data_IF_332083059492
#
_entry.id   IF_332083059492
#
_cell.length_a   1.000
_cell.length_b   1.000
_cell.length_c   1.000
_cell.angle_alpha   90.00
_cell.angle_beta   90.00
_cell.angle_gamma   90.00
#
_symmetry.space_group_name_H-M   'P 1'
#
loop_
_entity.id
_entity.type
_entity.pdbx_description
1 polymer ?
#
# COMPACT_ATOMS: atom_id res chain seq x y z
N UNK A 1 -35.75 2.97 -16.37
CA UNK A 1 -35.35 4.14 -16.36
C UNK A 1 -35.74 4.88 -15.01
N UNK A 2 -35.64 4.49 -13.99
CA UNK A 2 -35.97 5.79 -12.92
C UNK A 2 -34.74 6.44 -12.05
N UNK A 3 -35.17 7.68 -12.35
CA UNK A 3 -33.70 8.48 -11.91
C UNK A 3 -34.63 9.37 -10.74
N UNK A 4 -33.70 8.48 -9.20
CA UNK A 4 -33.94 8.77 -7.92
C UNK A 4 -33.12 10.18 -8.00
N UNK A 5 -33.53 11.24 -7.75
CA UNK A 5 -32.80 12.51 -7.60
C UNK A 5 -32.34 12.27 -6.11
N UNK A 6 -31.15 11.84 -5.75
CA UNK A 6 -30.80 12.31 -4.45
C UNK A 6 -30.11 13.31 -4.00
N UNK A 7 -30.63 13.95 -2.60
CA UNK A 7 -30.88 15.18 -1.55
C UNK A 7 -29.30 15.34 -1.82
N UNK A 8 -28.88 16.67 -2.18
CA UNK A 8 -27.69 17.00 -1.87
C UNK A 8 -27.11 17.12 -0.68
N UNK A 9 -27.45 17.46 0.80
CA UNK A 9 -26.95 17.43 2.08
C UNK A 9 -26.38 16.33 2.51
N UNK A 10 -26.96 14.45 1.69
CA UNK A 10 -25.73 13.58 2.34
C UNK A 10 -24.17 13.61 1.74
N UNK A 11 -23.15 14.56 1.49
CA UNK A 11 -22.22 14.68 1.12
C UNK A 11 -21.50 13.51 1.75
N UNK A 12 -21.38 12.18 1.20
CA UNK A 12 -20.43 11.99 1.78
C UNK A 12 -19.11 11.72 1.60
N UNK A 13 -17.59 12.14 1.91
CA UNK A 13 -16.22 12.12 1.50
C UNK A 13 -15.78 11.39 0.32
N UNK A 14 -15.06 11.89 -0.44
CA UNK A 14 -14.53 10.88 -1.70
C UNK A 14 -13.39 9.77 -0.92
N UNK A 15 -13.32 9.11 -1.70
CA UNK A 15 -12.22 7.78 -0.98
C UNK A 15 -10.93 8.17 -0.62
N UNK A 16 -10.07 8.07 0.39
CA UNK A 16 -8.86 8.70 0.23
C UNK A 16 -7.93 7.91 -0.47
N UNK A 17 -6.48 8.37 -1.04
CA UNK A 17 -5.83 7.66 -1.57
C UNK A 17 -4.39 6.97 -0.83
N UNK A 18 -4.61 5.73 -0.83
CA UNK A 18 -4.17 4.89 0.02
C UNK A 18 -2.37 4.78 -0.40
N UNK A 19 -1.30 5.09 0.25
CA UNK A 19 0.08 4.81 -0.04
C UNK A 19 0.40 3.91 0.75
N UNK A 20 1.50 2.93 -0.09
CA UNK A 20 2.42 2.03 0.98
C UNK A 20 3.49 2.21 0.37
N UNK A 21 4.49 2.04 1.75
CA UNK A 21 5.88 2.30 1.83
C UNK A 21 6.62 0.68 2.40
N UNK A 22 6.77 0.29 1.37
CA UNK A 22 7.56 -1.78 1.88
C UNK A 22 8.67 -1.81 1.79
N UNK A 23 9.59 -2.32 2.47
CA UNK A 23 10.55 -3.10 1.99
C UNK A 23 10.67 -4.70 2.13
N UNK A 24 10.51 -5.19 0.32
CA UNK A 24 10.01 -6.33 0.13
C UNK A 24 11.51 -7.28 0.24
N UNK A 25 12.69 -7.11 0.87
CA UNK A 25 13.97 -8.13 0.76
C UNK A 25 13.55 -9.01 -0.67
N UNK A 26 13.60 -8.55 -1.52
CA UNK A 26 13.68 -9.12 -3.24
C UNK A 26 11.86 -9.82 -4.02
N UNK A 27 11.89 -9.58 -5.01
CA UNK A 27 10.73 -9.94 -5.49
C UNK A 27 11.40 -10.90 -6.81
N UNK A 28 12.38 -11.57 -6.86
CA UNK A 28 12.98 -11.89 -8.07
C UNK A 28 12.27 -13.37 -8.11
N UNK A 29 11.89 -13.99 -7.33
CA UNK A 29 11.22 -15.67 -7.10
C UNK A 29 9.75 -15.12 -7.24
N UNK A 30 8.82 -16.04 -8.26
CA UNK A 30 7.84 -15.89 -8.75
C UNK A 30 6.52 -15.95 -7.42
N UNK A 31 6.87 -17.14 -6.78
CA UNK A 31 5.94 -16.85 -5.45
C UNK A 31 6.17 -16.18 -4.73
N UNK A 32 7.12 -15.43 -4.26
CA UNK A 32 7.60 -14.18 -3.72
C UNK A 32 6.62 -12.84 -4.22
N UNK A 33 7.21 -13.11 -5.15
CA UNK A 33 6.83 -11.49 -6.22
C UNK A 33 5.12 -11.84 -6.48
N UNK A 34 4.24 -12.98 -6.97
CA UNK A 34 2.93 -13.03 -6.54
C UNK A 34 2.36 -12.72 -5.07
N UNK A 35 3.28 -12.91 -3.72
CA UNK A 35 2.49 -12.51 -2.57
C UNK A 35 2.58 -10.93 -2.65
N UNK A 36 3.85 -10.67 -2.77
CA UNK A 36 3.84 -8.98 -2.46
C UNK A 36 2.56 -8.37 -3.43
N UNK A 37 2.38 -8.89 -4.64
CA UNK A 37 1.36 -8.68 -5.53
C UNK A 37 0.00 -8.47 -4.67
N UNK A 38 -0.50 -9.48 -4.58
CA UNK A 38 -1.67 -10.22 -3.97
C UNK A 38 -1.72 -9.43 -2.64
N UNK A 39 -0.84 -9.20 -1.70
CA UNK A 39 -0.74 -8.21 -0.26
C UNK A 39 -1.17 -7.45 -0.45
N UNK A 40 -0.11 -6.04 -1.29
CA UNK A 40 -0.68 -4.76 -1.98
C UNK A 40 -1.78 -4.32 -2.43
N UNK A 41 -2.34 -5.47 -3.08
CA UNK A 41 -3.77 -5.65 -3.64
C UNK A 41 -4.96 -5.64 -2.85
N UNK A 42 -5.09 -6.84 -1.76
CA UNK A 42 -5.49 -6.50 -0.70
C UNK A 42 -5.61 -5.33 0.66
N UNK A 43 -4.19 -5.05 0.79
CA UNK A 43 -4.27 -3.37 1.46
C UNK A 43 -4.76 -2.06 0.49
N UNK A 44 -5.08 -1.98 -0.53
CA UNK A 44 -5.90 -1.17 -1.51
C UNK A 44 -4.90 -0.41 -1.73
N UNK A 45 -3.75 -0.52 -2.25
CA UNK A 45 -2.39 0.04 -2.82
C UNK A 45 -3.41 0.95 -3.83
N UNK A 46 -2.57 1.96 -3.82
CA UNK A 46 -3.27 3.26 -4.67
C UNK A 46 -1.76 3.65 -5.74
N UNK A 47 -0.78 3.94 -4.75
CA UNK A 47 0.64 4.17 -4.88
C UNK A 47 1.28 3.31 -3.50
N UNK A 48 2.56 2.92 -4.09
CA UNK A 48 3.24 1.90 -3.45
C UNK A 48 4.76 2.30 -3.71
N UNK A 49 5.50 2.64 -2.88
CA UNK A 49 6.78 2.42 -2.93
C UNK A 49 7.66 0.95 -2.04
N UNK A 50 8.26 0.23 -3.18
CA UNK A 50 9.07 -0.39 -2.96
C UNK A 50 10.24 -0.36 -2.59
N UNK A 51 10.72 -1.02 -1.55
CA UNK A 51 12.31 -1.03 -1.58
C UNK A 51 13.17 -2.45 -1.50
N UNK A 52 13.83 -2.50 -1.92
CA UNK A 52 14.50 -3.71 -2.19
C UNK A 52 14.31 -4.62 -2.87
N UNK A 53 13.97 -4.40 -4.16
CA UNK A 53 13.23 -4.88 -5.23
C UNK A 53 13.99 -6.23 -5.72
N UNK A 54 15.59 -5.69 -5.96
CA UNK A 54 16.48 -6.54 -6.03
C UNK A 54 16.09 -7.27 -7.75
N UNK A 55 15.82 -5.90 -8.43
CA UNK A 55 15.59 -6.66 -9.92
C UNK A 55 16.62 -5.65 -10.84
N UNK A 56 17.30 -6.50 -11.94
CA UNK A 56 17.69 -6.05 -12.83
C UNK A 56 16.88 -5.35 -13.95
N UNK A 57 17.80 -4.31 -14.06
CA UNK A 57 17.08 -3.24 -15.58
C UNK A 57 15.91 -4.28 -16.46
N UNK A 58 16.95 -5.03 -16.62
CA UNK A 58 16.13 -6.42 -17.75
C UNK A 58 14.67 -7.06 -17.16
N UNK A 59 14.29 -6.88 -16.01
CA UNK A 59 13.84 -7.36 -15.27
C UNK A 59 12.65 -6.71 -14.44
N UNK A 60 12.84 -5.18 -14.82
CA UNK A 60 11.66 -4.64 -14.50
C UNK A 60 10.47 -4.39 -14.56
N UNK A 61 10.23 -4.94 -16.01
CA UNK A 61 9.23 -5.74 -16.73
C UNK A 61 8.39 -6.21 -15.94
N UNK A 62 8.47 -7.04 -14.64
CA UNK A 62 7.90 -8.07 -14.01
C UNK A 62 7.34 -7.20 -12.60
N UNK A 63 7.27 -6.04 -12.69
CA UNK A 63 6.34 -4.64 -12.20
C UNK A 63 5.59 -4.77 -12.17
N UNK A 64 5.38 -4.63 -13.80
CA UNK A 64 3.85 -4.75 -14.34
C UNK A 64 2.73 -5.91 -13.71
N UNK A 65 1.85 -5.85 -13.48
CA UNK A 65 0.58 -6.55 -13.37
C UNK A 65 -0.99 -6.09 -13.54
N UNK A 66 -1.69 -6.71 -13.87
CA UNK A 66 -2.93 -5.99 -14.29
C UNK A 66 -3.79 -4.64 -13.83
N UNK A 67 -3.34 -4.35 -12.02
CA UNK A 67 -3.80 -2.91 -11.71
C UNK A 67 -2.59 -2.29 -11.73
N UNK A 68 -1.78 -2.04 -12.01
CA UNK A 68 -0.23 -1.17 -11.94
C UNK A 68 -0.23 -0.75 -13.37
N UNK A 69 -0.80 0.81 -13.65
CA UNK A 69 -0.70 1.43 -14.39
C UNK A 69 0.43 2.33 -14.74
N UNK A 70 1.45 2.38 -14.00
CA UNK A 70 2.90 3.11 -13.78
C UNK A 70 3.36 2.45 -13.16
N UNK A 71 5.12 2.52 -13.84
CA UNK A 71 6.30 2.03 -13.12
C UNK A 71 7.61 2.90 -13.27
N UNK A 72 7.84 3.35 -11.46
CA UNK A 72 9.17 4.15 -11.76
C UNK A 72 10.11 3.14 -10.93
N UNK A 73 11.16 3.21 -11.73
CA UNK A 73 12.17 2.26 -11.14
C UNK A 73 13.53 3.05 -10.80
N UNK A 74 14.48 2.44 -9.68
CA UNK A 74 16.31 3.18 -10.23
C UNK A 74 16.90 2.54 -10.94
N UNK A 75 18.10 2.84 -11.52
CA UNK A 75 18.94 2.39 -12.78
C UNK A 75 20.14 1.51 -12.05
N UNK A 76 19.61 0.78 -10.97
CA UNK A 76 20.83 -0.40 -10.46
C UNK A 76 20.38 -1.58 -11.22
N UNK A 77 21.63 -1.98 -11.91
CA UNK A 77 21.59 -3.40 -12.54
C UNK A 77 22.20 -4.21 -11.75
N UNK A 78 21.93 -4.76 -10.55
CA UNK A 78 22.09 -5.68 -9.63
C UNK A 78 20.74 -6.57 -8.97
N UNK A 79 21.01 -7.92 -8.71
CA UNK A 79 19.93 -8.72 -7.43
C UNK A 79 20.50 -8.28 -6.52
N UNK A 80 20.68 -7.17 -5.91
CA UNK A 80 20.64 -6.40 -4.95
C UNK A 80 20.18 -4.93 -4.29
N UNK A 81 19.15 -4.33 -3.36
CA UNK A 81 18.89 -3.03 -3.64
C UNK A 81 17.88 -2.75 -4.42
N UNK A 82 17.34 -1.79 -5.17
CA UNK A 82 16.56 -1.42 -6.21
C UNK A 82 15.40 -0.56 -4.98
N UNK A 83 14.40 0.44 -5.53
CA UNK A 83 13.56 0.80 -5.16
C UNK A 83 12.66 0.99 -6.60
N UNK A 84 11.00 1.08 -6.46
CA UNK A 84 9.82 1.33 -7.17
C UNK A 84 9.18 1.82 -6.51
N UNK A 85 8.91 2.78 -7.87
CA UNK A 85 6.90 3.42 -7.34
C UNK A 85 6.48 2.74 -8.52
N UNK A 86 5.27 1.77 -8.00
CA UNK A 86 4.01 1.38 -8.56
C UNK A 86 2.82 2.38 -8.20
N UNK A 87 2.27 3.06 -9.49
CA UNK A 87 0.93 3.63 -9.70
C UNK A 87 -0.16 2.88 -9.81
N UNK A 88 -0.94 2.18 -9.41
CA UNK A 88 -2.83 1.94 -9.69
C UNK A 88 -3.14 2.56 -11.22
N UNK A 89 -3.24 1.90 -12.58
CA UNK A 89 -4.08 2.29 -13.29
C UNK A 89 -5.44 3.13 -13.01
N UNK A 90 -5.87 3.16 -11.86
CA UNK A 90 -6.94 3.84 -11.73
C UNK A 90 -6.75 5.22 -11.09
N UNK A 91 -5.66 5.46 -10.71
CA UNK A 91 -5.01 6.78 -10.39
C UNK A 91 -4.84 7.73 -11.23
N UNK A 92 -5.45 9.29 -11.65
CA UNK A 92 -5.01 10.12 -12.11
C UNK A 92 -3.43 10.73 -11.81
N UNK A 93 -2.41 10.09 -12.23
CA UNK A 93 -0.59 10.61 -12.18
C UNK A 93 -0.26 11.07 -13.31
N UNK A 94 0.54 12.32 -13.74
CA UNK A 94 0.72 12.64 -14.47
C UNK A 94 2.20 12.83 -14.01
N UNK A 95 3.17 12.00 -14.57
CA UNK A 95 4.66 12.30 -14.25
C UNK A 95 5.53 13.38 -15.20
N UNK A 96 5.85 14.25 -14.61
CA UNK A 96 6.70 15.39 -15.49
C UNK A 96 8.28 15.54 -15.61
N UNK A 97 9.00 14.86 -14.43
CA UNK A 97 9.98 14.81 -14.04
C UNK A 97 10.36 13.41 -12.95
N UNK A 98 11.67 12.67 -13.05
CA UNK A 98 12.30 11.25 -13.07
C UNK A 98 13.49 11.84 -12.63
N UNK A 99 14.09 11.28 -11.10
CA UNK A 99 15.36 11.38 -11.10
C UNK A 99 15.81 10.11 -10.48
N UNK A 100 16.08 8.81 -11.16
CA UNK A 100 16.90 7.77 -10.67
C UNK A 100 18.30 8.00 -10.36
N UNK A 101 18.21 6.87 -9.07
CA UNK A 101 19.73 7.07 -8.35
C UNK A 101 19.87 5.48 -9.13
N UNK A 102 21.52 6.23 -9.54
CA UNK A 102 22.47 4.66 -9.78
C UNK A 102 22.85 3.28 -9.24
N UNK A 103 22.97 3.93 -8.19
CA UNK A 103 23.19 2.81 -6.83
C UNK A 103 22.01 2.21 -6.03
N UNK A 104 20.81 2.68 -6.77
CA UNK A 104 19.79 1.83 -6.18
C UNK A 104 18.86 2.16 -5.15
N UNK A 105 19.32 3.24 -4.49
CA UNK A 105 18.84 3.94 -2.98
C UNK A 105 17.43 4.96 -3.17
N UNK A 106 17.48 5.00 -4.57
CA UNK A 106 16.21 6.29 -4.13
C UNK A 106 15.69 6.76 -5.65
N UNK A 107 14.62 7.25 -5.27
CA UNK A 107 13.90 7.37 -6.71
C UNK A 107 13.35 8.70 -6.54
N UNK A 108 13.12 9.62 -7.34
CA UNK A 108 12.21 11.02 -6.91
C UNK A 108 11.65 11.11 -8.17
N UNK A 109 9.96 11.29 -8.11
CA UNK A 109 9.12 11.77 -9.43
C UNK A 109 8.64 12.56 -9.05
N UNK A 110 8.68 13.86 -9.67
CA UNK A 110 7.47 14.54 -9.85
C UNK A 110 6.41 14.39 -10.47
N UNK A 111 5.25 14.79 -10.28
CA UNK A 111 4.37 14.66 -11.62
C UNK A 111 3.15 15.60 -10.73
N UNK A 112 1.97 15.79 -11.32
CA UNK A 112 0.45 15.64 -11.23
C UNK A 112 -0.68 14.81 -10.21
N UNK A 113 -0.75 14.99 -9.38
CA UNK A 113 -1.53 13.17 -8.31
C UNK A 113 -2.89 14.27 -8.59
N UNK A 114 -4.21 13.58 -9.08
CA UNK A 114 -5.45 14.28 -8.89
C UNK A 114 -5.28 15.96 -8.40
N UNK A 115 -4.63 16.48 -10.11
CA UNK A 115 -4.55 17.80 -10.38
C UNK A 115 -3.83 18.89 -9.21
N UNK A 116 -3.51 17.56 -7.78
CA UNK A 116 -1.83 18.65 -7.30
C UNK A 116 -0.67 18.64 -7.59
N UNK A 117 0.16 19.27 -7.51
CA UNK A 117 1.68 19.17 -7.93
C UNK A 117 2.22 18.52 -6.66
N UNK A 118 3.10 17.14 -7.22
CA UNK A 118 3.44 16.46 -5.76
C UNK A 118 4.78 15.97 -6.19
N UNK A 119 5.48 15.77 -5.08
CA UNK A 119 6.96 15.04 -4.98
C UNK A 119 6.65 13.78 -4.88
N UNK A 120 6.76 12.41 -5.32
CA UNK A 120 7.37 11.75 -4.82
C UNK A 120 8.61 10.78 -4.48
N UNK A 121 9.01 10.60 -3.05
CA UNK A 121 10.65 10.41 -2.91
C UNK A 121 10.66 8.94 -2.32
N UNK A 122 10.85 7.71 -2.84
CA UNK A 122 11.16 6.87 -2.31
C UNK A 122 12.26 6.55 -2.15
N UNK A 123 12.78 6.30 -1.14
CA UNK A 123 14.46 5.70 -0.56
C UNK A 123 14.51 4.36 0.21
N UNK A 124 15.31 3.88 -0.20
CA UNK A 124 16.54 2.39 1.33
C UNK A 124 17.57 3.12 1.02
N UNK A 125 18.04 4.15 2.65
CA UNK A 125 18.94 3.93 2.57
C UNK A 125 20.25 2.91 2.99
N UNK A 126 21.35 3.49 3.18
CA UNK A 126 21.82 2.48 3.40
C UNK A 126 22.20 1.84 4.80
N UNK A 127 22.20 0.80 5.47
CA UNK A 127 22.51 -0.03 6.61
C UNK A 127 23.36 0.86 7.93
N UNK A 128 24.67 1.50 7.20
CA UNK A 128 25.51 2.07 8.51
C UNK A 128 25.45 3.58 7.62
N UNK A 129 25.81 4.50 9.31
CA UNK A 129 25.23 5.92 9.53
C UNK A 129 26.31 6.48 8.01
N UNK A 130 25.33 6.99 7.13
CA UNK A 130 25.54 7.68 5.91
C UNK A 130 25.40 9.19 5.46
N UNK A 131 25.74 10.29 6.35
CA UNK A 131 25.22 11.64 6.38
C UNK A 131 25.43 12.27 4.70
N UNK A 132 26.79 11.65 3.74
CA UNK A 132 26.73 12.29 2.76
C UNK A 132 25.47 11.52 1.75
N UNK A 133 25.06 10.56 2.14
CA UNK A 133 24.31 9.56 1.18
C UNK A 133 23.00 10.79 1.23
N UNK A 134 22.58 11.18 2.32
CA UNK A 134 21.84 11.78 3.15
C UNK A 134 21.75 13.12 2.34
N UNK A 135 22.78 14.28 2.50
CA UNK A 135 22.60 15.16 2.02
C UNK A 135 22.59 15.29 0.23
N UNK A 136 23.31 13.92 -0.41
CA UNK A 136 23.41 13.92 -1.86
C UNK A 136 21.64 13.67 -2.27
N UNK A 137 20.64 12.64 -1.62
CA UNK A 137 19.60 12.48 -1.96
C UNK A 137 18.69 14.10 -1.76
N UNK A 138 18.97 14.62 -0.50
CA UNK A 138 18.03 15.88 -0.01
C UNK A 138 18.39 17.04 -1.22
N UNK A 139 19.94 17.32 -1.47
CA UNK A 139 20.21 18.07 -2.71
C UNK A 139 19.58 17.64 -4.02
N UNK A 140 19.44 16.32 -4.34
CA UNK A 140 18.73 16.08 -5.70
C UNK A 140 17.24 16.14 -6.11
N UNK A 141 16.71 16.75 -4.89
CA UNK A 141 14.96 16.70 -4.25
C UNK A 141 14.86 18.36 -5.06
N UNK A 142 14.06 18.11 -6.58
CA UNK A 142 13.92 19.72 -7.09
C UNK A 142 12.60 20.19 -6.41
N UNK A 143 12.40 21.17 -7.05
CA UNK A 143 10.79 21.84 -6.72
C UNK A 143 10.03 21.73 -5.66
N UNK A 144 10.88 21.89 -4.40
CA UNK A 144 10.49 22.02 -2.64
C UNK A 144 9.17 23.07 -3.06
N UNK A 145 9.47 24.38 -3.14
CA UNK A 145 8.49 25.31 -3.14
C UNK A 145 7.66 25.67 -3.87
N UNK A 146 7.46 24.36 -4.67
CA UNK A 146 6.00 24.19 -5.87
C UNK A 146 5.62 23.21 -5.83
N UNK A 147 5.89 21.85 -5.57
CA UNK A 147 5.36 20.84 -5.10
C UNK A 147 4.98 20.28 -3.76
N UNK A 148 3.72 19.31 -3.54
CA UNK A 148 3.66 19.30 -2.15
C UNK A 148 5.05 18.05 -1.91
N UNK A 149 5.31 17.78 -1.28
CA UNK A 149 6.35 16.33 -0.76
C UNK A 149 5.52 15.19 0.15
N UNK A 150 5.83 14.00 -0.72
CA UNK A 150 5.19 12.92 0.29
C UNK A 150 6.68 12.01 0.03
N UNK A 151 7.77 11.95 0.99
CA UNK A 151 8.85 11.33 0.93
C UNK A 151 8.07 10.12 1.94
N UNK A 152 9.30 8.73 1.31
CA UNK A 152 9.04 7.82 2.28
C UNK A 152 9.61 6.70 1.99
N UNK A 153 9.86 5.82 2.39
CA UNK A 153 10.83 4.28 2.40
C UNK A 153 11.46 3.95 3.45
N UNK A 154 12.45 3.07 3.43
CA UNK A 154 13.49 2.40 4.53
C UNK A 154 14.23 3.57 4.75
N UNK A 155 14.73 4.33 6.04
CA UNK A 155 15.77 4.60 6.28
C UNK A 155 17.00 4.21 6.52
N UNK A 156 16.68 2.84 7.62
CA UNK A 156 17.97 2.75 8.35
C UNK A 156 18.41 3.67 9.38
N UNK A 157 17.63 4.36 9.62
CA UNK A 157 18.04 4.95 11.11
C UNK A 157 16.87 5.21 11.51
N UNK A 158 16.94 5.78 13.01
CA UNK A 158 15.97 6.02 13.93
C UNK A 158 16.18 7.48 14.29
N UNK A 159 14.69 7.99 14.60
CA UNK A 159 14.78 9.34 14.79
C UNK A 159 14.50 9.90 16.56
N UNK A 160 13.67 8.61 17.33
CA UNK A 160 13.46 9.07 18.14
C UNK A 160 14.11 7.94 19.00
N UNK A 161 15.30 7.17 19.05
CA UNK A 161 15.67 6.56 19.63
C UNK A 161 15.30 5.45 20.69
N UNK A 162 14.56 6.21 22.03
CA UNK A 162 14.11 5.75 23.00
C UNK A 162 12.32 5.06 22.63
N UNK A 163 12.24 6.02 21.35
CA UNK A 163 10.61 4.87 21.37
C UNK A 163 10.66 3.99 20.04
N UNK A 164 12.05 4.81 18.97
CA UNK A 164 12.00 3.81 17.95
C UNK A 164 12.97 2.58 18.15
N UNK A 165 13.31 2.23 19.06
CA UNK A 165 14.33 0.50 19.15
C UNK A 165 13.65 -0.03 20.33
N UNK A 166 13.99 -1.01 20.65
CA UNK A 166 13.99 -2.13 21.49
C UNK A 166 15.65 -1.81 22.35
N UNK A 167 15.55 -1.88 23.56
CA UNK A 167 16.86 -1.75 24.29
C UNK A 167 18.00 -1.28 23.85
N UNK A 168 18.17 0.35 23.91
CA UNK A 168 18.64 1.29 23.36
C UNK A 168 20.13 0.95 23.63
N UNK A 169 21.24 0.69 23.52
CA UNK A 169 23.03 0.89 23.67
C UNK A 169 23.30 2.02 24.02
N UNK A 170 22.72 2.73 22.47
CA UNK A 170 23.04 3.88 22.47
C UNK A 170 21.66 4.94 22.06
N UNK A 171 21.35 6.28 22.89
CA UNK A 171 20.27 6.78 23.00
C UNK A 171 20.39 7.98 21.64
N UNK A 172 21.92 8.46 21.21
CA UNK A 172 22.38 9.51 20.27
C UNK A 172 21.42 9.00 18.89
N UNK A 173 21.00 9.98 18.50
CA UNK A 173 20.54 10.11 16.55
C UNK A 173 22.09 9.90 16.36
N UNK A 174 22.01 8.68 14.84
CA UNK A 174 23.15 8.67 14.11
C UNK A 174 23.04 10.23 13.49
N UNK A 175 24.24 10.41 12.57
CA UNK A 175 24.85 11.61 12.02
C UNK A 175 23.60 11.40 10.64
N UNK A 176 23.02 10.47 9.84
CA UNK A 176 22.37 10.38 8.65
C UNK A 176 20.80 10.48 9.59
N UNK A 177 20.38 10.54 10.54
CA UNK A 177 18.94 10.88 11.17
C UNK A 177 19.04 12.14 11.55
N UNK A 178 20.04 12.50 12.00
CA UNK A 178 20.09 14.47 12.32
C UNK A 178 19.79 15.17 10.89
N UNK A 179 21.08 14.76 10.03
CA UNK A 179 20.62 15.34 8.16
C UNK A 179 19.29 15.04 8.18
N UNK A 180 18.61 13.80 7.78
CA UNK A 180 17.14 13.46 7.53
C UNK A 180 16.22 14.67 8.48
N UNK A 181 16.15 14.82 9.45
CA UNK A 181 15.65 15.56 10.55
C UNK A 181 15.67 16.62 10.24
N UNK A 182 17.23 17.63 10.48
CA UNK A 182 17.63 19.08 9.86
C UNK A 182 16.49 19.56 8.73
N UNK A 183 16.59 18.60 7.39
CA UNK A 183 15.76 18.82 6.28
C UNK A 183 14.92 18.89 6.65
N UNK A 184 13.91 17.76 7.11
CA UNK A 184 12.53 17.63 7.35
C UNK A 184 11.83 19.15 8.50
N UNK A 185 12.80 19.35 9.55
CA UNK A 185 12.61 20.86 9.97
C UNK A 185 12.32 21.82 9.22
N UNK A 186 13.40 21.97 8.50
CA UNK A 186 13.78 23.08 7.53
C UNK A 186 12.48 23.19 6.61
N UNK A 187 12.01 21.92 6.35
CA UNK A 187 10.78 22.01 5.22
C UNK A 187 9.66 21.38 5.77
N UNK A 188 9.61 22.00 7.42
CA UNK A 188 7.87 21.85 7.50
C UNK A 188 7.54 20.66 7.17
N UNK A 189 8.29 19.30 7.48
CA UNK A 189 7.52 18.06 7.16
C UNK A 189 7.44 17.32 8.13
N UNK A 190 6.55 16.17 7.88
CA UNK A 190 5.98 15.76 9.38
C UNK A 190 5.79 14.21 9.57
N UNK A 191 6.18 13.50 10.32
CA UNK A 191 5.69 11.65 10.60
C UNK A 191 4.43 12.06 10.77
N UNK A 192 3.34 11.53 9.80
CA UNK A 192 2.45 11.55 10.11
C UNK A 192 1.85 10.41 11.00
N UNK A 193 2.03 9.40 11.42
CA UNK A 193 1.95 8.51 12.44
C UNK A 193 2.82 8.88 13.59
N UNK A 194 3.79 9.31 13.75
CA UNK A 194 4.11 10.27 15.06
C UNK A 194 3.64 11.26 15.45
N UNK A 195 3.16 11.87 15.05
CA UNK A 195 1.89 12.97 15.06
C UNK A 195 0.67 12.29 15.83
N UNK A 196 0.15 11.13 15.27
CA UNK A 196 -1.01 10.60 15.74
C UNK A 196 -0.88 9.83 16.91
N UNK A 197 0.63 9.37 16.76
CA UNK A 197 0.98 8.45 18.35
C UNK A 197 2.14 8.92 19.37
N UNK A 198 2.46 10.25 19.61
CA UNK A 198 3.46 10.73 20.26
C UNK A 198 4.45 10.02 21.02
N UNK A 199 3.94 8.95 21.45
CA UNK A 199 4.68 7.95 22.55
C UNK A 199 4.76 6.33 22.71
N UNK A 200 3.80 6.23 21.49
CA UNK A 200 3.67 4.91 21.25
C UNK A 200 5.00 4.16 20.60
N UNK A 201 5.35 3.23 21.55
CA UNK A 201 6.39 2.30 20.57
C UNK A 201 6.11 1.33 19.52
N UNK A 202 6.17 1.36 18.54
CA UNK A 202 5.99 0.66 17.08
C UNK A 202 6.98 0.01 16.50
N UNK A 203 6.41 -0.84 15.63
CA UNK A 203 7.95 -1.93 14.87
C UNK A 203 7.75 -1.88 13.53
N UNK A 204 9.16 -1.10 12.81
CA UNK A 204 8.71 -1.64 11.39
C UNK A 204 9.46 -2.68 11.09
N UNK A 205 10.74 -3.02 11.59
CA UNK A 205 11.83 -3.69 11.14
C UNK A 205 12.05 -4.74 12.46
N UNK A 206 12.29 -6.27 12.51
CA UNK A 206 13.07 -6.80 12.86
C UNK A 206 13.89 -7.29 12.89
N UNK A 207 15.69 -7.61 13.39
CA UNK A 207 16.66 -7.70 12.82
C UNK A 207 16.95 -9.13 13.97
N UNK A 208 17.02 -10.34 12.76
CA UNK A 208 17.17 -11.22 13.74
C UNK A 208 18.47 -11.85 13.91
N UNK A 209 19.36 -10.71 13.80
CA UNK A 209 21.32 -11.39 13.97
C UNK A 209 21.50 -10.17 14.91
N UNK A 210 20.63 -9.09 15.28
CA UNK A 210 20.89 -8.22 16.78
C UNK A 210 19.62 -8.62 17.78
N UNK A 211 19.15 -9.44 17.23
CA UNK A 211 17.49 -9.72 18.43
C UNK A 211 16.51 -8.26 18.12
N UNK A 212 16.96 -7.67 17.46
CA UNK A 212 16.02 -5.80 18.24
C UNK A 212 14.95 -5.57 17.27
N UNK A 213 14.30 -4.81 17.92
CA UNK A 213 13.27 -4.15 16.89
C UNK A 213 13.59 -2.36 16.67
N UNK A 214 12.96 -1.92 15.63
CA UNK A 214 13.59 -0.27 15.38
C UNK A 214 12.05 -0.34 14.24
N UNK A 215 11.87 0.87 14.16
CA UNK A 215 10.98 1.77 13.82
C UNK A 215 12.23 2.72 12.28
N UNK A 216 11.90 1.75 11.40
CA UNK A 216 13.39 2.36 10.13
C UNK A 216 12.16 3.21 8.60
N UNK A 217 11.28 2.35 8.92
CA UNK A 217 10.53 3.03 7.48
C UNK A 217 9.68 3.83 8.08
N UNK A 218 9.42 4.84 7.57
CA UNK A 218 8.73 6.35 7.57
C UNK A 218 7.77 6.85 6.78
N UNK A 219 6.64 7.61 6.62
CA UNK A 219 6.43 8.64 5.34
C UNK A 219 7.07 10.26 6.34
N UNK A 220 7.37 10.94 5.26
CA UNK A 220 7.18 12.25 5.93
C UNK A 220 6.57 13.11 4.61
N UNK A 221 5.32 14.31 5.27
CA UNK A 221 4.96 15.06 4.21
C UNK A 221 4.66 16.21 4.32
N UNK A 222 4.71 17.15 3.55
CA UNK A 222 4.17 18.34 4.21
C UNK A 222 3.22 18.67 4.52
N UNK A 223 3.55 19.59 5.90
CA UNK A 223 2.65 19.68 6.86
C UNK A 223 1.12 19.97 6.46
N UNK A 224 1.06 20.85 5.71
CA UNK A 224 -0.03 21.31 4.66
C UNK A 224 -0.92 20.36 4.26
N UNK A 225 -0.57 18.50 4.07
CA UNK A 225 -0.83 17.75 3.43
C UNK A 225 -1.80 16.98 4.99
N UNK A 226 -1.37 17.06 6.00
CA UNK A 226 -1.54 16.45 7.01
C UNK A 226 -3.10 16.84 7.59
N UNK A 227 -3.65 17.66 7.24
CA UNK A 227 -5.16 17.80 7.53
C UNK A 227 -5.90 17.11 6.33
N UNK A 228 -5.27 16.49 5.24
CA UNK A 228 -6.01 15.83 4.03
C UNK A 228 -5.45 14.21 5.01
N UNK A 229 -4.29 13.93 5.85
CA UNK A 229 -4.31 12.22 6.60
C UNK A 229 -5.38 12.15 6.96
N UNK A 230 -6.62 10.50 6.52
CA UNK A 230 -7.19 10.12 7.59
C UNK A 230 -6.88 8.96 8.36
N UNK A 231 -5.47 8.66 7.97
CA UNK A 231 -5.17 6.99 9.04
C UNK A 231 -3.69 7.19 8.22
N UNK A 232 -2.83 6.49 9.33
CA UNK A 232 -1.01 6.42 9.38
C UNK A 232 -0.95 5.06 9.84
N UNK A 233 -0.12 4.26 9.69
CA UNK A 233 -0.68 2.90 10.38
C UNK A 233 0.75 1.67 9.80
N UNK A 234 1.42 1.22 10.60
CA UNK A 234 2.24 -0.05 10.54
C UNK A 234 0.92 -1.25 9.91
N UNK A 235 1.46 -2.09 9.25
CA UNK A 235 0.23 -3.83 9.21
C UNK A 235 1.38 -4.65 9.64
N UNK A 236 0.68 -5.98 9.97
CA UNK A 236 2.04 -7.18 10.19
C UNK A 236 2.70 -7.57 9.31
N UNK A 237 3.51 -7.88 9.64
CA UNK A 237 4.75 -8.54 9.26
C UNK A 237 4.82 -9.84 9.07
N UNK A 238 4.35 -10.15 7.04
CA UNK A 238 3.68 -11.04 6.74
C UNK A 238 4.55 -12.31 5.87
N UNK A 239 5.55 -11.14 4.99
CA UNK A 239 5.90 -11.57 3.44
C UNK A 239 7.47 -11.25 3.48
N UNK A 240 7.88 -10.37 4.16
CA UNK A 240 9.38 -9.52 4.53
C UNK A 240 9.54 -9.69 5.77
N UNK A 241 10.92 -9.31 6.36
CA UNK A 241 11.26 -8.61 7.66
C UNK A 241 10.60 -7.16 7.66
N UNK A 242 10.35 -6.63 6.92
CA UNK A 242 9.71 -5.74 7.24
C UNK A 242 7.71 -5.26 7.04
N UNK A 243 7.43 -4.53 7.78
CA UNK A 243 6.25 -4.17 8.25
C UNK A 243 5.87 -2.74 6.91
N UNK A 244 4.57 -2.86 6.20
CA UNK A 244 4.10 -2.39 5.04
C UNK A 244 3.51 -0.75 6.06
N UNK A 245 4.28 0.31 5.72
CA UNK A 245 3.77 1.33 6.35
C UNK A 245 2.81 1.86 5.69
N UNK A 246 1.32 2.19 6.09
CA UNK A 246 0.23 2.29 5.18
C UNK A 246 0.06 4.29 5.51
N UNK A 247 -0.75 4.63 4.60
CA UNK A 247 -0.93 6.51 4.80
C UNK A 247 -2.32 6.68 3.74
N UNK A 248 -3.05 6.91 4.24
CA UNK A 248 -4.00 7.28 3.61
C UNK A 248 -4.53 9.10 3.74
N UNK A 249 -4.72 9.42 2.27
CA UNK A 249 -4.63 11.51 1.86
C UNK A 249 -5.75 11.39 1.24
N UNK A 250 -6.61 12.56 1.75
CA UNK A 250 -7.34 12.57 0.96
C UNK A 250 -7.23 13.87 0.02
N UNK A 251 -6.90 13.37 -0.94
CA UNK A 251 -6.61 14.85 -1.82
C UNK A 251 -7.72 15.26 -2.94
N UNK A 252 -8.54 15.15 -3.05
CA UNK A 252 -9.92 14.83 -3.64
C UNK A 252 -10.82 14.54 -3.31
N UNK A 253 -12.11 15.12 -3.65
CA UNK A 253 -13.78 14.98 -3.65
C UNK A 253 -13.88 13.95 -4.75
N UNK A 254 -13.23 13.64 -5.41
CA UNK A 254 -13.72 12.77 -6.85
C UNK A 254 -14.06 11.75 -6.35
N UNK A 255 -15.79 11.41 -6.61
CA UNK A 255 -16.03 10.33 -6.27
C UNK A 255 -15.57 8.86 -7.23
N UNK A 256 -15.26 7.78 -7.50
CA UNK A 256 -14.73 6.64 -8.32
C UNK A 256 -15.62 5.91 -8.44
N UNK A 257 -16.58 6.00 -10.16
CA UNK A 257 -17.48 5.27 -10.72
C UNK A 257 -16.72 3.72 -10.02
N UNK A 258 -17.73 3.39 -9.82
CA UNK A 258 -17.98 1.81 -9.13
C UNK A 258 -17.79 0.93 -10.32
N UNK A 259 -16.46 -0.06 -10.49
CA UNK A 259 -16.63 -0.52 -11.69
C UNK A 259 -17.63 -1.57 -12.10
N UNK A 260 -17.92 -1.93 -13.47
CA UNK A 260 -18.46 -2.40 -14.06
C UNK A 260 -18.48 -3.79 -13.42
N UNK A 261 -19.72 -4.88 -13.30
CA UNK A 261 -19.55 -6.29 -12.73
C UNK A 261 -18.97 -7.07 -13.53
N UNK A 262 -17.63 -7.70 -13.74
CA UNK A 262 -17.30 -8.79 -14.02
C UNK A 262 -17.84 -10.36 -13.50
N UNK A 263 -17.94 -11.29 -14.44
CA UNK A 263 -18.22 -12.74 -13.20
C UNK A 263 -16.28 -12.72 -12.97
N UNK A 264 -16.47 -13.82 -12.24
CA UNK A 264 -14.88 -14.21 -11.76
C UNK A 264 -15.05 -15.51 -11.99
N UNK A 265 -14.31 -16.15 -13.75
CA UNK A 265 -14.82 -17.79 -13.53
C UNK A 265 -13.82 -18.25 -12.97
N UNK A 266 -12.78 -17.68 -11.37
CA UNK A 266 -12.33 -19.13 -10.79
C UNK A 266 -13.45 -19.59 -9.69
N UNK A 267 -14.63 -18.71 -9.85
CA UNK A 267 -15.71 -19.32 -9.02
C UNK A 267 -16.41 -20.63 -9.66
N UNK A 268 -15.96 -20.98 -10.79
CA UNK A 268 -16.57 -22.03 -11.18
C UNK A 268 -15.65 -23.90 -11.33
N UNK A 269 -14.76 -23.04 -10.71
CA UNK A 269 -13.64 -23.97 -10.05
C UNK A 269 -13.99 -24.65 -8.45
N UNK A 270 -14.70 -23.91 -8.20
CA UNK A 270 -15.42 -23.74 -6.25
C UNK A 270 -17.03 -25.13 -6.39
N UNK A 271 -16.49 -25.85 -5.99
CA UNK A 271 -18.00 -26.76 -6.32
C UNK A 271 -18.72 -26.52 -5.43
N UNK A 272 -18.93 -25.95 -4.23
CA UNK A 272 -19.84 -25.09 -3.72
C UNK A 272 -20.39 -24.05 -3.98
N UNK A 273 -19.89 -23.32 -5.19
CA UNK A 273 -20.21 -22.03 -5.84
C UNK A 273 -20.71 -23.11 -6.82
N UNK A 274 -21.09 -23.96 -7.48
CA UNK A 274 -21.20 -24.42 -8.62
C UNK A 274 -22.60 -25.09 -8.30
N UNK A 275 -22.97 -25.51 -7.07
CA UNK A 275 -24.02 -26.34 -6.14
C UNK A 275 -24.76 -24.83 -6.06
N UNK A 276 -24.29 -24.42 -5.68
CA UNK A 276 -25.43 -23.25 -5.09
C UNK A 276 -25.79 -22.03 -6.39
N UNK A 277 -25.27 -22.59 -7.32
CA UNK A 277 -25.68 -21.24 -8.56
C UNK A 277 -26.63 -22.57 -9.44
N UNK A 278 -26.52 -24.26 -8.85
CA UNK A 278 -26.97 -25.12 -9.75
C UNK A 278 -28.55 -24.83 -9.09
N UNK A 279 -28.68 -24.90 -7.88
CA UNK A 279 -29.76 -24.30 -6.87
C UNK A 279 -30.60 -23.05 -7.11
N UNK A 280 -29.85 -21.86 -7.39
CA UNK A 280 -30.37 -21.10 -7.95
C UNK A 280 -31.12 -20.81 -9.40
N UNK A 281 -30.67 -21.84 -10.03
CA UNK A 281 -31.09 -22.14 -11.16
C UNK A 281 -32.52 -22.36 -11.20
N UNK A 282 -32.19 -24.25 -10.49
CA UNK A 282 -33.58 -24.57 -10.07
C UNK A 282 -34.75 -23.86 -9.60
N UNK A 283 -34.31 -23.37 -8.63
CA UNK A 283 -34.98 -22.37 -7.52
C UNK A 283 -36.25 -21.56 -8.84
N UNK A 284 -34.87 -20.83 -9.19
CA UNK A 284 -35.50 -19.54 -9.94
C UNK A 284 -36.65 -20.53 -11.30
N UNK A 285 -36.72 -21.22 -11.91
CA UNK A 285 -37.00 -21.81 -12.86
C UNK A 285 -38.27 -21.97 -12.40
N UNK A 286 -38.16 -22.85 -11.21
CA UNK A 286 -39.53 -23.31 -10.43
C UNK A 286 -40.53 -22.28 -10.00
N UNK A 287 -40.55 -20.96 -10.31
CA UNK A 287 -41.38 -19.81 -9.71
C UNK A 287 -41.30 -19.19 -10.75
N UNK A 288 -40.55 -19.03 -11.42
CA UNK A 288 -40.48 -18.16 -13.20
C UNK A 288 -40.83 -18.77 -14.58
N UNK A 289 -41.12 -20.72 -14.97
CA UNK A 289 -41.40 -21.12 -16.28
C UNK A 289 -43.06 -21.27 -15.93
N UNK A 290 -43.58 -20.09 -16.76
CA UNK A 290 -44.79 -20.19 -16.84
C UNK A 290 -44.94 -20.63 -18.75
N UNK A 291 -46.14 -20.79 -19.15
CA UNK A 291 -45.76 -20.98 -20.62
C UNK A 291 -46.55 -19.65 -21.42
N UNK A 292 -47.00 -18.47 -20.39
CA UNK A 292 -47.16 -17.28 -20.90
C UNK A 292 -45.91 -16.43 -20.86
N UNK A 293 -44.80 -16.92 -20.70
CA UNK A 293 -43.37 -15.95 -20.64
C UNK A 293 -42.67 -16.69 -21.76
N UNK A 294 -42.16 -16.01 -22.61
CA UNK A 294 -41.28 -16.01 -23.58
C UNK A 294 -39.93 -16.40 -23.06
N UNK A 295 -39.49 -17.48 -23.66
CA UNK A 295 -37.85 -18.27 -23.20
C UNK A 295 -36.70 -16.76 -23.55
N UNK A 296 -37.09 -16.04 -24.04
CA UNK A 296 -36.21 -14.89 -23.93
C UNK A 296 -36.29 -14.03 -22.94
N UNK A 297 -37.45 -13.59 -22.21
CA UNK A 297 -37.41 -12.44 -21.01
C UNK A 297 -37.08 -13.80 -19.97
N UNK A 298 -36.99 -14.85 -20.04
CA UNK A 298 -37.24 -16.01 -18.95
C UNK A 298 -35.27 -15.75 -19.02
N UNK A 299 -34.70 -15.76 -19.90
CA UNK A 299 -32.98 -15.85 -19.98
C UNK A 299 -32.42 -14.59 -19.41
N UNK A 300 -33.00 -13.21 -20.01
CA UNK A 300 -32.65 -12.58 -19.21
C UNK A 300 -32.73 -11.76 -18.02
N UNK A 301 -33.94 -12.38 -17.58
CA UNK A 301 -34.54 -12.52 -15.90
C UNK A 301 -33.53 -13.17 -15.18
N UNK A 302 -33.60 -14.28 -15.29
CA UNK A 302 -32.57 -15.40 -15.17
C UNK A 302 -31.11 -14.97 -14.91
N UNK A 303 -30.72 -14.36 -16.04
CA UNK A 303 -28.81 -13.52 -15.97
C UNK A 303 -29.07 -12.78 -14.88
N UNK A 304 -30.07 -11.87 -15.11
CA UNK A 304 -29.89 -11.04 -13.87
C UNK A 304 -30.25 -11.29 -12.10
N UNK A 305 -30.85 -11.94 -12.39
CA UNK A 305 -31.16 -12.78 -10.92
C UNK A 305 -29.54 -13.52 -10.51
N UNK A 306 -29.26 -14.44 -12.02
CA UNK A 306 -27.95 -15.02 -11.17
C UNK A 306 -26.86 -13.91 -10.61
N UNK A 307 -26.60 -13.05 -11.72
CA UNK A 307 -25.85 -12.08 -11.32
C UNK A 307 -25.98 -11.04 -9.22
N UNK A 308 -26.90 -11.47 -9.17
CA UNK A 308 -27.56 -11.17 -8.25
C UNK A 308 -27.19 -12.12 -6.48
N UNK A 309 -27.29 -13.38 -7.52
CA UNK A 309 -27.05 -14.35 -6.41
C UNK A 309 -25.51 -14.83 -6.29
N UNK A 310 -24.28 -14.76 -7.32
CA UNK A 310 -23.35 -14.80 -7.46
C UNK A 310 -22.74 -13.07 -6.43
N UNK A 311 -22.42 -12.22 -7.04
CA UNK A 311 -22.46 -11.18 -5.93
C UNK A 311 -22.78 -11.60 -4.68
N UNK A 312 -23.97 -11.68 -3.85
CA UNK A 312 -24.19 -12.20 -2.71
C UNK A 312 -22.88 -13.41 -2.07
N UNK A 313 -23.09 -14.60 -3.03
CA UNK A 313 -21.68 -15.70 -2.51
C UNK A 313 -20.44 -14.63 -2.81
N UNK A 314 -20.44 -14.27 -3.18
CA UNK A 314 -18.62 -13.65 -3.22
C UNK A 314 -18.46 -12.73 -2.20
N UNK A 315 -19.56 -12.33 -2.23
CA UNK A 315 -19.71 -10.91 -0.73
C UNK A 315 -19.46 -11.88 0.47
N UNK A 316 -20.29 -12.84 0.61
CA UNK A 316 -20.48 -13.77 2.14
C UNK A 316 -18.76 -14.72 2.07
N UNK A 317 -18.33 -14.96 0.90
CA UNK A 317 -17.36 -16.17 1.02
C UNK A 317 -16.00 -14.46 1.30
N UNK A 318 -15.71 -13.44 0.53
CA UNK A 318 -14.74 -13.10 0.74
C UNK A 318 -14.68 -12.38 2.46
N UNK A 319 -16.18 -12.20 3.13
CA UNK A 319 -16.07 -11.63 4.29
C UNK A 319 -15.85 -12.37 5.26
N UNK A 320 -16.00 -13.60 4.77
CA UNK A 320 -15.27 -15.04 5.88
C UNK A 320 -13.66 -15.05 5.57
N UNK A 321 -13.49 -15.12 4.44
CA UNK A 321 -11.33 -15.35 4.56
C UNK A 321 -11.17 -13.90 5.08
N UNK A 322 -11.55 -12.94 4.82
CA UNK A 322 -10.99 -11.09 5.19
C UNK A 322 -10.76 -11.50 6.83
N UNK A 323 -12.22 -11.92 7.41
CA UNK A 323 -12.63 -11.65 8.65
C UNK A 323 -10.96 -12.70 9.15
N UNK A 324 -10.65 -14.15 8.82
CA UNK A 324 -9.92 -14.83 9.35
C UNK A 324 -8.36 -14.24 9.27
N UNK A 325 -8.19 -13.61 8.02
CA UNK A 325 -6.69 -13.21 7.76
C UNK A 325 -6.79 -11.93 8.36
N UNK A 326 -7.99 -10.76 8.51
CA UNK A 326 -7.63 -9.67 9.94
C UNK A 326 -7.79 -10.15 11.20
N UNK A 327 -7.81 -11.06 11.47
CA UNK A 327 -7.66 -12.12 13.41
C UNK A 327 -5.98 -12.19 12.78
N UNK A 328 -5.64 -13.33 12.10
CA UNK A 328 -4.15 -13.92 11.88
C UNK A 328 -3.20 -12.44 12.13
N UNK A 329 -3.49 -11.30 11.14
CA UNK A 329 -2.80 -10.20 11.14
C UNK A 329 -2.78 -9.61 12.13
N UNK A 330 -3.51 -9.19 13.02
CA UNK A 330 -3.87 -8.52 14.50
C UNK A 330 -3.27 -9.59 15.59
N UNK A 331 -2.88 -10.77 15.30
CA UNK A 331 -2.38 -11.72 16.04
C UNK A 331 -0.91 -11.76 16.11
N UNK A 332 -0.51 -11.84 14.84
CA UNK A 332 1.16 -11.52 14.08
C UNK A 332 1.41 -10.18 15.08
N UNK A 333 0.76 -9.18 14.72
CA UNK A 333 0.93 -7.81 15.15
C UNK A 333 1.10 -7.99 16.82
N UNK A 334 0.61 -8.12 17.16
CA UNK A 334 0.48 -8.43 18.37
C UNK A 334 1.39 -9.27 19.21
N UNK A 335 1.61 -10.39 18.43
CA UNK A 335 2.86 -11.39 19.12
C UNK A 335 4.27 -10.23 18.80
N UNK A 336 4.53 -9.74 17.32
CA UNK A 336 5.71 -9.17 16.86
C UNK A 336 5.55 -7.44 18.36
N UNK A 337 4.76 -7.38 18.61
CA UNK A 337 4.63 -5.95 19.68
C UNK A 337 4.81 -6.49 21.46
N UNK A 338 4.95 -7.37 21.28
CA UNK A 338 4.80 -8.38 23.08
C UNK A 338 6.48 -8.81 22.77
N UNK A 339 6.97 -9.16 21.95
CA UNK A 339 8.05 -9.61 21.95
C UNK A 339 8.96 -8.54 22.03
N UNK A 340 8.89 -7.30 21.04
CA UNK A 340 9.86 -6.44 20.95
C UNK A 340 9.49 -5.81 22.19
N UNK A 341 8.83 -5.63 23.19
CA UNK A 341 8.55 -5.28 24.65
C UNK A 341 9.19 -6.44 25.97
N UNK A 342 9.01 -7.62 25.63
CA UNK A 342 9.64 -8.32 26.54
C UNK A 342 10.46 -9.52 25.71
N UNK A 343 12.07 -9.50 24.69
CA UNK A 343 12.14 -10.52 24.19
C UNK A 343 12.46 -11.86 24.88
N UNK A 344 11.56 -12.78 24.66
CA UNK A 344 12.17 -14.63 25.77
C UNK A 344 13.18 -14.68 25.22
N UNK A 345 14.31 -15.12 25.94
CA UNK A 345 15.46 -15.59 26.10
C UNK A 345 15.45 -16.89 25.20
N UNK A 346 14.17 -17.45 24.47
CA UNK A 346 14.27 -18.91 24.05
C UNK A 346 14.26 -18.84 22.67
#
# INVERSE_FOLDING_TARGET
MVNGNMDPSIAGSGMPLRFISWNIRGMGNPVKRSKVFTHLKRLNSDIAFLQETHLRIKDQHRLYCPWVGQVFHSNFNSKARGVAILINKKVQFSSTNVIADGNGRYIIVAGTLMQKKVLLVNVYAPNFDDAEFANKLLSNIPFLNTHLLIFGGDLNCVFVPSLDRSGPRNLTPSSMSKTFSDFMIQNDLVDPWRLRNPTIKKISFFSQVHQSYSRIDYFFIDRTLNSCVTNSDYSGIVISDHSPLLLDVQLSTYKRSPPLWRFNSLLLADKECCEFISSSIEEFLLFNRDDSVSYSLLWETLKCYLRGQIISYSVRTNKKINARLKELTVAISNFDQSYALNPSPE
#
